data_IF_437458802907
#
_entry.id   IF_437458802907
#
_cell.length_a   1.000
_cell.length_b   1.000
_cell.length_c   1.000
_cell.angle_alpha   90.00
_cell.angle_beta   90.00
_cell.angle_gamma   90.00
#
_symmetry.space_group_name_H-M   'P 1'
#
loop_
_entity.id
_entity.type
_entity.pdbx_description
1 polymer ?
#
# COMPACT_ATOMS: atom_id res chain seq x y z
N UNK A 1 -19.77 -7.91 43.03
CA UNK A 1 -20.16 -9.29 42.54
C UNK A 1 -18.97 -9.08 41.30
N UNK A 2 -18.76 -10.31 41.04
CA UNK A 2 -17.45 -10.62 40.07
C UNK A 2 -18.58 -11.72 38.63
N UNK A 3 -18.26 -11.09 37.91
CA UNK A 3 -19.49 -11.27 36.31
C UNK A 3 -18.21 -11.77 35.76
N UNK A 4 -19.44 -12.70 34.62
CA UNK A 4 -17.83 -13.60 33.77
C UNK A 4 -17.10 -12.74 33.04
N UNK A 5 -17.21 -11.38 32.71
CA UNK A 5 -16.99 -10.59 31.37
C UNK A 5 -15.36 -10.37 32.90
N UNK A 6 -15.25 -10.46 33.97
CA UNK A 6 -14.06 -10.46 34.85
C UNK A 6 -12.88 -11.33 34.61
N UNK A 7 -13.32 -12.63 34.13
CA UNK A 7 -12.65 -13.90 34.22
C UNK A 7 -11.44 -13.59 33.01
N UNK A 8 -10.41 -12.99 33.14
CA UNK A 8 -9.27 -12.28 32.36
C UNK A 8 -8.15 -13.38 32.49
N UNK A 9 -7.64 -13.74 31.25
CA UNK A 9 -6.41 -14.91 31.46
C UNK A 9 -5.38 -13.65 32.64
N UNK A 10 -4.39 -14.98 33.22
CA UNK A 10 -3.47 -14.59 34.24
C UNK A 10 -4.49 -13.93 35.66
N UNK A 11 -5.84 -14.21 35.52
CA UNK A 11 -6.67 -13.65 36.82
C UNK A 11 -6.64 -14.80 37.77
N UNK A 12 -6.27 -14.39 39.26
CA UNK A 12 -6.22 -15.18 40.05
C UNK A 12 -7.77 -15.09 40.93
N UNK A 13 -8.58 -16.57 40.54
CA UNK A 13 -10.24 -16.54 40.82
C UNK A 13 -10.33 -17.93 41.93
N UNK A 14 -11.36 -17.57 42.92
CA UNK A 14 -11.76 -18.21 44.22
C UNK A 14 -13.34 -18.51 43.51
N UNK A 15 -13.65 -19.68 44.27
CA UNK A 15 -15.47 -20.35 44.06
C UNK A 15 -14.91 -21.17 42.81
N UNK A 16 -13.65 -21.48 42.10
CA UNK A 16 -13.94 -22.54 40.52
C UNK A 16 -13.90 -24.47 41.63
N UNK A 17 -12.55 -23.87 42.38
CA UNK A 17 -11.89 -25.23 43.61
C UNK A 17 -12.38 -24.69 44.78
N UNK A 18 -13.14 -25.94 45.78
CA UNK A 18 -12.92 -25.44 46.79
C UNK A 18 -12.03 -25.15 47.41
N UNK A 19 -12.03 -24.22 48.59
CA UNK A 19 -10.78 -23.09 49.52
C UNK A 19 -9.91 -23.15 48.30
N UNK A 20 -9.60 -23.01 47.93
CA UNK A 20 -8.33 -22.75 46.26
C UNK A 20 -8.62 -21.40 45.79
N UNK A 21 -7.85 -20.96 45.17
CA UNK A 21 -8.02 -19.97 44.01
C UNK A 21 -6.85 -20.43 43.18
N UNK A 22 -7.47 -20.52 41.56
CA UNK A 22 -6.70 -20.85 40.90
C UNK A 22 -6.64 -19.54 39.83
N UNK A 23 -5.53 -20.18 38.67
CA UNK A 23 -4.95 -18.98 37.59
C UNK A 23 -5.83 -19.22 36.34
N UNK A 24 -6.54 -18.49 36.01
CA UNK A 24 -7.16 -18.43 34.75
C UNK A 24 -5.99 -18.62 33.56
N UNK A 25 -6.04 -19.50 32.60
CA UNK A 25 -4.92 -19.44 31.46
C UNK A 25 -6.02 -19.27 30.11
N UNK A 26 -6.98 -19.14 29.75
CA UNK A 26 -7.56 -18.89 28.86
C UNK A 26 -9.50 -19.02 28.95
N UNK A 27 -9.80 -18.32 28.35
CA UNK A 27 -11.46 -18.06 28.79
C UNK A 27 -11.97 -18.24 27.34
N UNK A 28 -12.79 -19.25 26.73
CA UNK A 28 -13.96 -19.46 25.53
C UNK A 28 -15.05 -19.40 26.14
N UNK A 29 -15.48 -18.15 25.13
CA UNK A 29 -17.12 -17.70 25.40
C UNK A 29 -17.97 -18.87 24.37
N UNK A 30 -19.12 -18.94 25.05
CA UNK A 30 -20.33 -19.94 24.37
C UNK A 30 -21.45 -19.56 24.52
N UNK A 31 -21.46 -18.34 23.07
CA UNK A 31 -22.98 -17.38 23.28
C UNK A 31 -22.70 -16.36 24.33
N UNK A 32 -24.07 -15.34 25.08
CA UNK A 32 -23.37 -14.69 25.90
C UNK A 32 -23.57 -15.39 27.37
N UNK A 33 -24.15 -16.33 27.49
CA UNK A 33 -24.34 -17.29 28.77
C UNK A 33 -23.16 -18.34 29.32
N UNK A 34 -22.45 -18.94 28.41
CA UNK A 34 -21.78 -19.63 29.26
C UNK A 34 -20.40 -19.44 28.83
N UNK A 35 -19.05 -19.77 29.51
CA UNK A 35 -17.66 -19.40 29.44
C UNK A 35 -17.20 -21.08 29.94
N UNK A 36 -16.08 -21.20 28.85
CA UNK A 36 -15.33 -22.48 29.08
C UNK A 36 -14.13 -21.69 29.39
N UNK A 37 -13.49 -21.97 30.80
CA UNK A 37 -12.44 -21.75 31.68
C UNK A 37 -11.65 -22.70 31.79
N UNK A 38 -10.53 -22.41 30.85
CA UNK A 38 -9.00 -23.06 31.25
C UNK A 38 -8.15 -22.52 32.68
N UNK A 39 -7.99 -22.97 33.87
CA UNK A 39 -7.30 -22.72 34.35
C UNK A 39 -6.46 -23.51 35.05
N UNK A 40 -5.08 -23.41 35.93
CA UNK A 40 -4.64 -23.95 36.46
C UNK A 40 -4.29 -24.09 37.88
N UNK A 41 -4.51 -24.47 38.61
CA UNK A 41 -4.38 -25.21 40.59
C UNK A 41 -3.04 -24.73 40.92
N UNK A 42 -2.76 -24.48 41.82
CA UNK A 42 -1.39 -24.55 42.76
C UNK A 42 -0.63 -25.19 42.68
N UNK A 43 -0.71 -26.65 42.00
CA UNK A 43 0.11 -28.26 41.68
C UNK A 43 0.45 -27.86 40.02
N UNK A 44 -0.17 -26.69 39.74
CA UNK A 44 0.58 -26.61 38.29
C UNK A 44 -0.50 -27.54 37.19
N UNK A 45 -1.21 -28.09 37.59
CA UNK A 45 -2.32 -28.73 36.38
C UNK A 45 -3.45 -28.04 36.27
N UNK A 46 -3.10 -28.55 34.96
CA UNK A 46 -4.49 -27.44 33.58
C UNK A 46 -5.88 -28.39 34.21
N UNK A 47 -6.60 -27.72 34.20
CA UNK A 47 -8.22 -28.41 33.85
C UNK A 47 -9.25 -26.74 33.26
N UNK A 48 -10.28 -28.10 32.80
CA UNK A 48 -11.52 -27.01 32.41
C UNK A 48 -12.73 -27.06 32.80
N UNK A 49 -13.55 -25.77 33.22
CA UNK A 49 -14.62 -25.82 33.75
C UNK A 49 -15.32 -25.03 32.51
N UNK A 50 -16.69 -25.24 32.78
CA UNK A 50 -17.92 -24.57 32.01
C UNK A 50 -19.04 -24.03 33.47
N UNK A 51 -18.90 -22.68 33.29
CA UNK A 51 -19.33 -21.83 34.36
C UNK A 51 -20.48 -20.97 33.16
N UNK A 52 -21.62 -20.81 34.04
CA UNK A 52 -22.49 -20.17 33.93
C UNK A 52 -22.83 -18.94 34.37
N UNK A 53 -23.75 -18.10 34.25
CA UNK A 53 -24.10 -16.92 34.76
C UNK A 53 -24.80 -16.76 35.95
N UNK A 54 -25.77 -18.37 36.48
CA UNK A 54 -25.74 -18.28 37.37
C UNK A 54 -24.47 -18.79 38.94
N UNK A 55 -23.35 -19.05 37.77
CA UNK A 55 -22.26 -19.18 39.12
C UNK A 55 -21.49 -18.11 39.35
N UNK A 56 -21.35 -16.80 38.85
CA UNK A 56 -20.89 -15.79 39.28
C UNK A 56 -20.95 -15.24 40.27
N UNK A 57 -22.38 -15.34 41.50
CA UNK A 57 -21.87 -15.42 42.75
C UNK A 57 -21.15 -15.79 43.55
N UNK A 58 -20.80 -17.10 43.00
CA UNK A 58 -19.73 -18.02 43.72
C UNK A 58 -18.38 -17.45 43.39
N UNK A 59 -18.58 -16.78 42.04
CA UNK A 59 -16.56 -16.44 41.96
C UNK A 59 -16.40 -15.19 42.41
N UNK A 60 -15.26 -15.67 42.47
CA UNK A 60 -14.23 -14.14 43.57
C UNK A 60 -12.81 -13.90 42.74
N UNK A 61 -12.78 -12.72 41.69
CA UNK A 61 -11.60 -12.03 41.00
C UNK A 61 -10.46 -11.68 42.64
N UNK A 62 -9.68 -12.47 42.76
CA UNK A 62 -8.84 -12.02 43.94
C UNK A 62 -7.36 -11.34 43.31
N UNK A 63 -6.90 -11.52 42.42
CA UNK A 63 -6.15 -10.58 41.31
C UNK A 63 -6.44 -10.58 40.24
N UNK A 64 -6.79 -9.34 39.55
CA UNK A 64 -7.04 -9.15 38.03
C UNK A 64 -5.59 -9.60 37.68
N UNK A 65 -6.20 -10.25 36.23
CA UNK A 65 -5.30 -10.59 35.04
C UNK A 65 -4.60 -9.37 34.68
N UNK A 66 -3.42 -9.63 34.01
CA UNK A 66 -2.88 -8.64 32.30
C UNK A 66 -3.40 -8.55 32.13
N UNK A 67 -3.58 -7.14 31.25
CA UNK A 67 -4.49 -6.82 30.27
C UNK A 67 -3.46 -7.04 28.52
N UNK A 68 -2.29 -7.75 29.01
CA UNK A 68 -1.20 -8.88 27.86
C UNK A 68 -0.90 -10.00 28.31
N UNK A 69 -0.66 -10.51 27.37
CA UNK A 69 0.16 -11.70 27.45
C UNK A 69 1.36 -11.68 27.43
N UNK A 70 2.69 -12.49 27.28
CA UNK A 70 3.75 -13.02 26.51
C UNK A 70 3.54 -14.60 25.55
N UNK A 71 2.23 -14.98 25.58
CA UNK A 71 1.86 -16.18 25.14
C UNK A 71 1.52 -16.36 23.26
N UNK A 72 1.60 -15.20 23.22
CA UNK A 72 1.39 -14.80 21.75
C UNK A 72 2.60 -15.59 20.80
N UNK A 73 1.97 -15.88 19.64
CA UNK A 73 2.50 -16.55 18.63
C UNK A 73 3.84 -15.52 18.26
N UNK A 74 5.29 -15.74 18.06
CA UNK A 74 6.60 -15.38 18.24
C UNK A 74 6.60 -14.88 16.69
N UNK A 75 6.70 -16.26 16.13
CA UNK A 75 6.75 -16.34 14.56
C UNK A 75 5.81 -14.87 14.07
N UNK A 76 4.81 -15.13 14.29
CA UNK A 76 3.45 -14.29 13.82
C UNK A 76 4.11 -12.30 14.89
N UNK A 77 4.41 -12.71 15.27
CA UNK A 77 4.92 -11.12 16.01
C UNK A 77 5.91 -10.32 15.25
N UNK A 78 7.19 -11.88 15.04
CA UNK A 78 8.48 -11.08 13.88
C UNK A 78 7.97 -10.82 12.77
N UNK A 79 7.22 -11.91 11.98
CA UNK A 79 6.48 -11.31 10.37
C UNK A 79 5.83 -9.85 11.29
N UNK A 80 5.16 -9.82 11.39
CA UNK A 80 3.98 -8.48 11.36
C UNK A 80 5.01 -7.54 12.18
N UNK A 81 6.20 -7.56 12.83
CA UNK A 81 7.22 -6.43 13.88
C UNK A 81 7.99 -5.74 11.83
N UNK A 82 8.63 -7.24 10.94
CA UNK A 82 9.20 -6.88 9.74
C UNK A 82 8.43 -6.08 8.84
N UNK A 83 6.61 -6.39 9.01
CA UNK A 83 6.11 -5.78 7.58
C UNK A 83 6.00 -4.55 8.01
N UNK A 84 6.07 -4.11 8.70
CA UNK A 84 6.01 -2.56 9.73
C UNK A 84 7.18 -2.24 9.63
N UNK A 85 8.50 -2.43 10.05
CA UNK A 85 9.90 -1.98 9.42
C UNK A 85 9.65 -1.68 8.32
N UNK A 86 8.85 -2.32 7.09
CA UNK A 86 9.29 -2.47 5.81
C UNK A 86 8.91 -2.18 5.20
N UNK A 87 7.30 -1.32 5.83
CA UNK A 87 6.12 -0.58 5.92
C UNK A 87 6.88 1.00 5.55
N UNK A 88 7.38 1.17 6.51
CA UNK A 88 7.86 2.37 7.60
C UNK A 88 9.14 2.54 7.11
N UNK A 89 10.27 2.04 6.14
CA UNK A 89 11.31 2.28 6.09
C UNK A 89 11.54 3.87 5.40
N UNK A 90 10.66 4.19 4.62
CA UNK A 90 11.06 5.34 4.01
C UNK A 90 11.07 6.45 5.11
N UNK A 91 10.72 6.44 6.30
CA UNK A 91 10.79 7.52 7.25
C UNK A 91 11.90 7.67 7.51
N UNK A 92 12.39 6.87 7.47
CA UNK A 92 13.96 6.79 7.93
C UNK A 92 15.26 6.59 6.83
N UNK A 93 14.19 6.38 5.67
CA UNK A 93 15.31 6.40 4.57
C UNK A 93 14.88 7.48 3.37
N UNK A 94 15.60 8.73 3.26
CA UNK A 94 15.01 9.77 2.42
C UNK A 94 15.00 9.43 0.83
N UNK A 95 15.83 8.55 0.38
CA UNK A 95 16.04 7.93 -0.80
C UNK A 95 15.98 6.57 -1.02
N UNK A 96 14.78 6.36 -0.25
CA UNK A 96 14.75 4.54 -0.35
C UNK A 96 14.60 3.96 -2.02
N UNK A 97 13.82 4.77 -2.80
CA UNK A 97 13.85 4.32 -4.57
C UNK A 97 15.43 3.89 -5.07
N UNK A 98 16.62 4.34 -4.68
CA UNK A 98 17.84 4.34 -5.04
C UNK A 98 18.62 2.90 -4.63
N UNK A 99 18.40 3.02 -3.33
CA UNK A 99 18.37 1.45 -2.12
C UNK A 99 17.81 0.50 -2.89
N UNK A 100 16.79 0.52 -3.24
CA UNK A 100 15.54 -0.80 -3.46
C UNK A 100 15.41 -1.12 -5.34
N UNK A 101 16.12 -0.10 -5.90
CA UNK A 101 16.49 -0.31 -7.46
C UNK A 101 17.80 -1.01 -7.97
N UNK A 102 17.93 -1.63 -9.37
CA UNK A 102 19.04 -1.62 -9.76
C UNK A 102 19.35 -0.42 -10.76
N UNK A 103 19.44 0.59 -10.21
CA UNK A 103 20.51 1.66 -10.81
C UNK A 103 21.37 2.57 -9.94
N UNK A 104 22.33 3.02 -10.45
CA UNK A 104 23.46 3.75 -9.83
C UNK A 104 23.29 5.34 -10.40
N UNK A 105 22.02 5.92 -10.24
CA UNK A 105 22.14 7.76 -10.45
C UNK A 105 23.26 8.26 -10.32
N UNK A 106 23.03 9.43 -11.12
CA UNK A 106 24.35 10.24 -11.44
C UNK A 106 23.81 11.42 -10.10
N UNK A 107 24.50 12.26 -9.59
CA UNK A 107 24.43 13.48 -8.86
C UNK A 107 23.24 14.11 -9.52
N UNK A 108 23.21 14.63 -10.53
CA UNK A 108 21.89 15.33 -11.21
C UNK A 108 20.76 14.78 -11.37
N UNK A 109 20.82 13.41 -11.53
CA UNK A 109 19.06 12.69 -11.12
C UNK A 109 19.36 12.65 -9.83
N UNK A 110 19.79 12.18 -8.78
CA UNK A 110 19.64 12.67 -7.82
C UNK A 110 18.83 14.13 -7.40
N UNK A 111 19.39 14.77 -7.38
CA UNK A 111 19.28 16.55 -6.90
C UNK A 111 17.44 16.86 -7.82
N UNK A 112 17.44 16.67 -9.02
CA UNK A 112 16.36 16.42 -10.26
C UNK A 112 15.17 15.73 -9.28
N UNK A 113 15.15 14.43 -8.88
CA UNK A 113 14.29 14.03 -8.15
C UNK A 113 13.95 14.60 -6.76
N UNK A 114 14.79 14.21 -5.57
CA UNK A 114 14.49 14.41 -4.35
C UNK A 114 14.54 15.97 -3.73
N UNK A 115 15.42 17.07 -4.35
CA UNK A 115 15.16 18.20 -3.81
C UNK A 115 14.62 19.08 -4.59
N UNK A 116 14.31 18.49 -6.36
CA UNK A 116 13.30 19.86 -7.49
C UNK A 116 11.59 19.16 -7.77
N UNK A 117 11.81 17.81 -7.86
CA UNK A 117 10.38 17.09 -7.51
C UNK A 117 9.64 16.69 -6.82
N UNK A 118 10.09 16.33 -5.84
CA UNK A 118 9.61 15.81 -4.49
C UNK A 118 8.81 16.45 -3.58
N UNK A 119 9.98 18.00 -3.70
CA UNK A 119 9.52 18.59 -2.44
C UNK A 119 7.80 19.42 -2.58
N UNK A 120 8.10 19.72 -4.22
CA UNK A 120 6.59 20.38 -4.87
C UNK A 120 5.11 19.85 -5.07
N UNK A 121 4.25 20.40 -4.38
CA UNK A 121 3.19 20.17 -3.70
C UNK A 121 1.74 21.47 -4.59
N UNK A 122 1.14 21.21 -5.62
CA UNK A 122 1.11 19.78 -6.87
C UNK A 122 2.44 19.29 -7.26
N UNK A 123 2.54 18.16 -7.37
CA UNK A 123 3.59 17.64 -8.28
C UNK A 123 3.34 18.64 -9.90
N UNK A 124 4.19 19.56 -10.59
CA UNK A 124 3.84 20.16 -11.98
C UNK A 124 5.30 20.26 -12.21
N UNK A 125 6.01 19.53 -12.78
CA UNK A 125 7.13 19.68 -13.27
C UNK A 125 7.87 19.53 -14.84
N UNK A 126 8.29 20.07 -15.47
CA UNK A 126 8.75 19.77 -16.35
C UNK A 126 10.76 19.43 -16.41
N UNK A 127 10.86 18.46 -17.18
CA UNK A 127 12.07 17.65 -17.13
C UNK A 127 12.64 17.78 -18.33
N UNK A 128 13.54 19.67 -18.83
CA UNK A 128 14.20 19.83 -19.99
C UNK A 128 15.42 19.67 -20.34
N UNK A 129 16.16 18.83 -20.08
CA UNK A 129 17.52 17.83 -20.44
C UNK A 129 18.28 17.54 -21.15
N UNK A 130 19.26 17.72 -21.40
CA UNK A 130 19.75 17.15 -22.86
C UNK A 130 19.39 15.87 -23.12
N UNK A 131 19.13 14.91 -24.43
CA UNK A 131 19.44 13.89 -25.10
C UNK A 131 20.48 12.73 -24.10
N UNK A 132 20.15 11.82 -23.48
CA UNK A 132 20.88 11.02 -22.69
C UNK A 132 21.48 11.31 -21.01
N UNK A 133 20.54 12.50 -20.68
CA UNK A 133 20.89 12.57 -19.48
C UNK A 133 19.97 11.46 -18.46
N UNK A 134 19.59 11.12 -18.96
CA UNK A 134 19.23 9.75 -17.78
C UNK A 134 17.30 9.96 -17.50
N UNK A 135 16.58 10.75 -18.24
CA UNK A 135 15.17 11.73 -18.09
C UNK A 135 14.24 9.90 -17.14
N UNK A 136 14.12 9.11 -18.50
CA UNK A 136 13.57 7.86 -17.90
C UNK A 136 14.11 7.12 -16.81
N UNK A 137 15.09 7.35 -16.34
CA UNK A 137 15.99 7.31 -15.16
C UNK A 137 15.60 7.80 -13.66
N UNK A 138 15.50 9.51 -13.88
CA UNK A 138 14.67 10.20 -12.92
C UNK A 138 13.11 10.20 -12.30
N UNK A 139 12.53 9.96 -13.69
CA UNK A 139 11.29 9.34 -13.96
C UNK A 139 10.71 8.18 -12.86
N UNK A 140 11.86 7.24 -13.54
CA UNK A 140 11.53 5.65 -12.62
C UNK A 140 11.73 5.66 -11.30
N UNK A 141 12.31 6.73 -10.88
CA UNK A 141 12.70 6.79 -9.64
C UNK A 141 11.97 7.72 -8.75
N UNK A 142 11.56 8.44 -9.73
CA UNK A 142 9.92 9.41 -8.64
C UNK A 142 9.09 7.97 -8.39
N UNK A 143 8.28 7.52 -9.75
CA UNK A 143 7.76 6.41 -9.51
C UNK A 143 8.30 5.59 -8.27
N UNK A 144 8.95 4.58 -8.11
CA UNK A 144 9.38 3.86 -7.17
C UNK A 144 9.14 4.67 -6.20
N UNK A 145 9.89 6.22 -5.89
CA UNK A 145 9.98 7.09 -4.73
C UNK A 145 8.50 7.04 -3.68
N UNK A 146 7.61 7.35 -4.73
CA UNK A 146 5.88 7.77 -4.21
C UNK A 146 5.04 6.45 -3.89
N UNK A 147 5.97 5.47 -4.93
CA UNK A 147 4.93 4.18 -4.73
C UNK A 147 6.17 3.12 -3.49
N UNK A 148 6.86 3.72 -2.88
CA UNK A 148 7.48 3.05 -1.80
C UNK A 148 6.89 3.85 -0.56
N UNK A 149 6.81 5.59 -0.51
CA UNK A 149 5.88 6.51 0.17
C UNK A 149 4.54 5.89 0.40
N UNK A 150 4.11 5.26 -0.35
CA UNK A 150 2.00 5.20 -0.43
C UNK A 150 1.51 6.37 -1.39
N UNK A 151 2.39 7.17 -1.55
CA UNK A 151 1.94 8.21 -1.80
C UNK A 151 1.28 8.17 -3.63
N UNK A 152 1.44 7.06 -4.46
CA UNK A 152 1.32 6.48 -5.50
C UNK A 152 0.70 5.30 -5.82
N UNK A 153 -0.11 5.04 -6.39
CA UNK A 153 -0.78 3.82 -6.27
C UNK A 153 -1.23 3.89 -8.12
N UNK A 154 -1.60 4.84 -9.03
CA UNK A 154 -1.70 5.09 -10.43
C UNK A 154 -1.19 5.61 -10.88
N UNK A 155 -0.44 5.33 -11.60
CA UNK A 155 0.35 6.03 -12.68
C UNK A 155 0.09 5.66 -14.33
N UNK A 156 0.39 6.81 -14.87
CA UNK A 156 0.42 6.61 -16.44
C UNK A 156 1.63 7.43 -17.23
N UNK A 157 2.04 6.43 -17.88
CA UNK A 157 3.15 7.23 -18.59
C UNK A 157 2.56 7.16 -19.92
N UNK A 158 2.66 8.21 -20.55
CA UNK A 158 2.16 8.88 -22.18
C UNK A 158 3.64 8.51 -22.75
N UNK A 159 3.87 8.05 -23.55
CA UNK A 159 5.09 8.26 -24.58
C UNK A 159 4.81 8.00 -26.24
N UNK A 160 5.93 8.17 -27.51
CA UNK A 160 5.68 8.03 -28.48
C UNK A 160 5.36 6.44 -28.86
N UNK A 161 4.78 5.99 -29.52
CA UNK A 161 4.81 4.77 -30.01
C UNK A 161 6.06 3.78 -30.59
N UNK A 162 7.00 3.99 -30.62
CA UNK A 162 8.29 4.01 -30.78
C UNK A 162 8.95 3.74 -29.49
N UNK A 163 8.24 4.05 -28.31
CA UNK A 163 9.37 3.92 -27.36
C UNK A 163 8.60 3.28 -26.07
N UNK A 164 7.47 2.51 -26.23
CA UNK A 164 6.61 1.96 -25.45
C UNK A 164 7.11 0.72 -24.58
N UNK A 165 7.45 -0.08 -25.64
CA UNK A 165 8.71 -1.12 -25.05
C UNK A 165 9.89 -0.88 -24.23
N UNK A 166 10.24 0.44 -24.73
CA UNK A 166 11.56 0.81 -24.44
C UNK A 166 11.53 0.86 -22.65
N UNK A 167 10.15 1.91 -22.79
CA UNK A 167 10.04 2.42 -21.11
C UNK A 167 9.83 1.10 -20.29
N UNK A 168 8.55 0.34 -21.05
CA UNK A 168 8.46 -1.17 -20.36
C UNK A 168 9.19 -1.73 -19.73
N UNK A 169 10.68 -2.08 -20.38
CA UNK A 169 11.67 -2.67 -20.41
C UNK A 169 12.88 -2.40 -19.51
N UNK A 170 12.66 -0.44 -19.38
CA UNK A 170 13.33 0.19 -18.35
C UNK A 170 12.97 0.24 -16.64
N UNK A 171 11.42 0.67 -16.60
CA UNK A 171 11.03 0.58 -15.46
C UNK A 171 10.61 -1.24 -15.03
N UNK A 172 10.63 -1.97 -15.66
CA UNK A 172 10.84 -3.34 -14.93
C UNK A 172 12.28 -3.45 -14.56
N UNK A 173 13.53 -3.49 -15.36
CA UNK A 173 14.57 -4.04 -14.92
C UNK A 173 15.23 -3.05 -13.97
N UNK A 174 15.37 -2.48 -14.31
CA UNK A 174 15.54 -1.22 -13.37
C UNK A 174 15.07 -1.16 -11.99
N UNK A 175 13.88 -0.93 -12.33
CA UNK A 175 13.04 -0.54 -11.10
C UNK A 175 11.79 -1.49 -10.42
N UNK A 176 11.44 -2.52 -11.14
CA UNK A 176 11.14 -3.76 -10.91
C UNK A 176 9.64 -3.47 -10.97
N UNK A 177 9.19 -2.54 -11.78
CA UNK A 177 7.67 -1.57 -11.63
C UNK A 177 7.27 -2.69 -12.76
N UNK A 178 5.87 -3.14 -12.53
CA UNK A 178 5.58 -4.02 -13.64
C UNK A 178 4.01 -3.02 -14.38
N UNK A 179 5.01 -2.13 -14.97
CA UNK A 179 3.96 -1.26 -16.10
C UNK A 179 3.36 -1.99 -17.35
N UNK A 180 1.90 -2.28 -17.78
CA UNK A 180 1.44 -2.76 -18.61
C UNK A 180 1.23 -1.45 -19.84
N UNK A 181 1.61 -2.54 -21.39
CA UNK A 181 1.59 -1.29 -22.42
C UNK A 181 -0.07 -1.57 -23.03
N UNK A 182 -0.89 -0.80 -22.76
CA UNK A 182 -1.80 -0.73 -23.81
C UNK A 182 -2.03 -1.08 -25.08
N UNK A 183 -2.87 -1.72 -25.25
CA UNK A 183 -3.53 -2.28 -26.50
C UNK A 183 -4.91 -2.84 -26.96
N UNK A 184 -4.85 -2.66 -27.75
CA UNK A 184 -6.71 -3.11 -28.62
C UNK A 184 -6.94 -4.14 -27.02
N UNK A 185 -6.60 -5.04 -27.83
CA UNK A 185 -7.22 -6.40 -27.05
C UNK A 185 -7.57 -6.25 -25.70
N UNK A 186 -6.92 -5.89 -24.80
CA UNK A 186 -6.84 -5.41 -23.41
C UNK A 186 -7.81 -4.55 -22.98
N UNK A 187 -7.93 -2.96 -23.97
CA UNK A 187 -9.05 -2.37 -23.98
C UNK A 187 -10.64 -2.85 -23.92
N UNK A 188 -10.66 -3.97 -24.92
CA UNK A 188 -11.45 -4.61 -25.22
C UNK A 188 -12.15 -6.22 -24.60
N UNK A 189 -11.04 -6.56 -23.75
CA UNK A 189 -11.16 -7.76 -23.02
C UNK A 189 -10.95 -7.28 -21.42
N UNK A 190 -11.54 -6.14 -20.98
CA UNK A 190 -11.49 -4.90 -19.92
C UNK A 190 -12.76 -6.21 -19.11
N UNK A 191 -12.95 -6.35 -18.18
CA UNK A 191 -13.84 -7.03 -17.37
C UNK A 191 -14.65 -6.07 -17.10
N UNK A 192 -14.31 -4.74 -16.10
CA UNK A 192 -15.36 -3.50 -16.05
C UNK A 192 -15.62 -2.31 -16.69
N UNK A 193 -15.66 -3.18 -18.45
CA UNK A 193 -15.73 -2.44 -19.91
C UNK A 193 -14.80 -1.26 -19.52
N UNK A 194 -13.74 -0.48 -18.49
CA UNK A 194 -12.82 0.57 -18.76
C UNK A 194 -11.43 -0.62 -18.34
N UNK A 195 -10.75 -1.12 -18.84
CA UNK A 195 -9.14 -2.00 -18.36
C UNK A 195 -8.44 -0.50 -17.41
N UNK A 196 -8.23 0.55 -17.73
CA UNK A 196 -7.84 1.72 -17.12
C UNK A 196 -8.00 1.55 -15.42
N UNK A 197 -9.45 1.01 -15.06
CA UNK A 197 -9.22 0.80 -13.81
C UNK A 197 -9.26 -0.47 -13.25
N UNK A 198 -8.45 -1.37 -14.11
CA UNK A 198 -8.42 -2.89 -13.54
C UNK A 198 -6.42 -2.39 -13.64
N UNK A 199 -5.63 -1.87 -14.28
CA UNK A 199 -4.46 -1.81 -14.54
C UNK A 199 -4.14 -0.24 -13.54
N UNK A 200 -3.12 -0.70 -12.65
CA UNK A 200 -2.99 0.92 -11.76
C UNK A 200 -1.55 1.33 -12.18
N UNK A 201 -0.48 0.39 -13.00
CA UNK A 201 0.35 1.09 -13.74
C UNK A 201 0.49 0.98 -15.04
N UNK A 202 0.06 1.89 -16.10
CA UNK A 202 -0.41 2.09 -17.39
C UNK A 202 0.67 2.93 -18.31
N UNK A 203 1.61 2.20 -19.65
CA UNK A 203 2.25 2.51 -20.81
C UNK A 203 1.26 2.99 -21.63
N UNK A 204 0.77 4.58 -21.91
CA UNK A 204 0.00 4.36 -23.29
C UNK A 204 0.55 5.25 -24.75
N UNK A 205 0.32 5.31 -25.64
CA UNK A 205 0.80 5.03 -27.19
C UNK A 205 -0.20 6.86 -27.23
N UNK A 206 0.90 7.79 -27.04
CA UNK A 206 0.64 9.40 -27.35
C UNK A 206 -0.45 9.60 -28.50
N UNK A 207 0.14 9.02 -29.91
CA UNK A 207 -1.02 8.82 -30.97
C UNK A 207 -2.40 8.63 -30.53
N UNK A 208 -2.20 7.28 -29.82
CA UNK A 208 -3.57 6.89 -29.51
C UNK A 208 -4.18 7.82 -28.77
N UNK A 209 -3.89 8.17 -27.56
CA UNK A 209 -4.49 9.19 -26.84
C UNK A 209 -4.70 10.52 -27.41
N UNK A 210 -4.19 10.62 -28.71
CA UNK A 210 -4.61 11.89 -29.12
C UNK A 210 -5.65 11.58 -30.24
N UNK A 211 -6.18 10.84 -30.83
CA UNK A 211 -6.99 10.67 -31.98
C UNK A 211 -8.27 9.62 -31.49
N UNK A 212 -8.02 8.50 -30.38
CA UNK A 212 -9.04 7.69 -29.85
C UNK A 212 -10.07 8.33 -29.18
N UNK A 213 -11.16 8.95 -29.23
CA UNK A 213 -12.10 9.45 -28.17
C UNK A 213 -12.56 8.39 -27.07
N UNK A 214 -12.67 7.19 -27.86
CA UNK A 214 -13.31 5.88 -26.70
C UNK A 214 -12.15 5.83 -25.75
N UNK A 215 -11.15 5.95 -25.66
CA UNK A 215 -9.73 5.89 -24.74
C UNK A 215 -10.05 7.44 -24.08
N UNK A 216 -9.62 8.08 -24.65
CA UNK A 216 -10.29 9.85 -23.58
C UNK A 216 -11.46 9.60 -22.65
N UNK A 217 -12.58 9.03 -23.15
CA UNK A 217 -13.93 8.76 -22.46
C UNK A 217 -13.34 8.09 -20.96
N UNK A 218 -12.88 6.87 -21.65
CA UNK A 218 -12.00 6.14 -20.50
C UNK A 218 -11.46 6.55 -19.63
N UNK A 219 -10.44 7.03 -20.12
CA UNK A 219 -9.28 7.79 -18.93
C UNK A 219 -9.63 9.18 -18.21
N UNK A 220 -11.00 9.80 -18.90
CA UNK A 220 -11.68 10.42 -17.90
C UNK A 220 -12.87 10.49 -17.22
N UNK A 221 -12.91 9.10 -17.14
CA UNK A 221 -14.03 8.24 -16.47
C UNK A 221 -13.64 8.93 -15.09
N UNK A 222 -14.68 9.63 -14.03
CA UNK A 222 -14.70 10.10 -13.02
C UNK A 222 -13.98 8.68 -11.80
N UNK A 223 -14.04 7.42 -11.87
CA UNK A 223 -13.73 6.26 -10.95
C UNK A 223 -12.24 6.38 -11.73
N UNK A 224 -11.49 7.46 -12.75
CA UNK A 224 -10.40 6.59 -13.62
C UNK A 224 -9.35 7.90 -13.03
N UNK A 225 -8.95 8.31 -11.16
CA UNK A 225 -7.94 8.99 -11.30
C UNK A 225 -6.63 8.31 -11.14
N UNK A 226 -5.59 8.94 -11.42
CA UNK A 226 -4.25 9.14 -11.59
C UNK A 226 -3.40 9.71 -10.98
N UNK A 227 -2.72 9.39 -9.82
CA UNK A 227 -2.03 10.27 -8.94
C UNK A 227 -0.54 10.86 -9.43
N UNK A 228 -0.36 10.02 -10.43
CA UNK A 228 0.47 10.63 -11.03
C UNK A 228 1.00 10.16 -13.46
N UNK A 229 0.99 11.16 -13.75
CA UNK A 229 1.14 11.26 -15.33
C UNK A 229 2.66 11.78 -15.96
N UNK A 230 3.05 10.33 -16.16
CA UNK A 230 4.21 10.93 -17.31
C UNK A 230 4.41 11.41 -18.46
N UNK A 231 4.96 11.97 -19.10
CA UNK A 231 4.38 12.33 -20.29
C UNK A 231 5.73 12.64 -21.11
N UNK A 232 6.36 11.69 -22.05
CA UNK A 232 7.82 11.43 -22.76
C UNK A 232 7.63 12.68 -23.96
N UNK A 233 8.10 13.18 -24.22
CA UNK A 233 8.36 14.25 -25.56
C UNK A 233 7.02 15.14 -25.66
N UNK A 234 7.18 15.83 -24.35
CA UNK A 234 5.97 16.86 -24.69
C UNK A 234 6.08 17.93 -24.95
N UNK A 235 7.00 18.11 -25.61
CA UNK A 235 7.27 19.16 -26.81
C UNK A 235 6.38 18.91 -28.51
N UNK A 236 5.74 18.05 -28.05
CA UNK A 236 4.56 17.37 -29.38
C UNK A 236 3.63 17.68 -29.23
N UNK A 237 3.27 17.95 -27.66
CA UNK A 237 1.95 18.81 -27.30
C UNK A 237 1.98 20.25 -27.25
N UNK A 238 2.48 20.66 -28.23
CA UNK A 238 2.74 22.35 -28.82
C UNK A 238 1.68 22.84 -28.77
N UNK A 239 1.54 23.99 -28.70
CA UNK A 239 0.44 25.23 -29.04
C UNK A 239 1.15 26.45 -30.00
N UNK A 240 1.02 26.90 -31.12
CA UNK A 240 1.78 27.87 -31.64
C UNK A 240 1.05 28.56 -31.64
N UNK A 241 1.23 30.36 -31.38
CA UNK A 241 1.23 31.24 -31.79
C UNK A 241 1.62 31.83 -32.96
N UNK A 242 0.26 32.42 -34.08
CA UNK A 242 0.81 33.40 -34.99
C UNK A 242 -0.50 34.30 -35.50
N UNK A 243 -0.26 35.27 -35.76
CA UNK A 243 -1.27 36.20 -35.93
C UNK A 243 -1.99 36.47 -35.09
N UNK A 244 -1.85 36.50 -33.67
CA UNK A 244 -3.05 36.83 -32.49
C UNK A 244 -3.55 35.64 -32.14
N UNK A 245 -3.27 34.72 -33.00
CA UNK A 245 -4.26 33.36 -32.59
C UNK A 245 -3.14 32.18 -31.70
N UNK A 246 -4.01 31.47 -30.78
CA UNK A 246 -3.03 30.04 -30.47
C UNK A 246 -3.61 28.77 -31.07
N UNK A 247 -2.86 28.42 -31.87
CA UNK A 247 -3.26 27.06 -32.15
C UNK A 247 -2.63 25.88 -31.73
N UNK A 248 -3.59 24.85 -30.79
CA UNK A 248 -3.31 23.62 -30.32
C UNK A 248 -3.16 22.67 -31.62
N UNK A 249 -2.29 22.29 -31.32
CA UNK A 249 -1.86 20.28 -31.68
C UNK A 249 -3.15 19.34 -31.27
N UNK A 250 -3.44 18.08 -32.21
CA UNK A 250 -4.48 17.53 -32.24
C UNK A 250 -3.78 16.89 -30.46
N UNK A 251 -2.85 16.58 -30.32
CA UNK A 251 -2.02 15.79 -29.16
C UNK A 251 -2.18 16.69 -27.93
N UNK A 252 -2.51 18.23 -28.14
CA UNK A 252 -2.37 19.02 -26.97
C UNK A 252 -4.08 19.03 -25.89
N UNK A 253 -4.98 18.73 -27.01
CA UNK A 253 -6.46 19.07 -27.18
C UNK A 253 -6.79 17.77 -26.43
#
# INVERSE_FOLDING_TARGET
>A
MTRLEDLQPHAAVRGILPDAAVTVVSVQWFGSDAVELTYKDFSGRVANVLLYRHDEPRLEVVEAGRPWSFDGDGALFRLVSEAHRIRLAHLFDPVLAIHISLVEPLPHQITAVYEAMLSRQPLRFLLADDPGAGKTIMAGLLIKELIARGDLKRCLVVCPGNLVEQWQDELYRRFQLPFEIMTNDKLEAARTGNWFLETPLVIARLDKCARDETVHAKLRAPDCRWDLVVVDEAHKMSATFFGGEVKYTKRYR
#
